data_IF_735633224255
#
_entry.id   IF_735633224255
#
_cell.length_a   1.000
_cell.length_b   1.000
_cell.length_c   1.000
_cell.angle_alpha   90.00
_cell.angle_beta   90.00
_cell.angle_gamma   90.00
#
_symmetry.space_group_name_H-M   'P 1'
#
loop_
_entity.id
_entity.type
_entity.pdbx_description
1 polymer ?
#
# COMPACT_ATOMS: atom_id res chain seq x y z
N UNK A 1 -4.38 19.07 -3.36
CA UNK A 1 -5.42 18.77 -2.45
C UNK A 1 -4.91 18.05 -1.21
N UNK A 2 -4.62 17.14 -1.04
CA UNK A 2 -4.00 16.34 0.12
C UNK A 2 -3.28 17.12 1.25
N UNK A 3 -2.17 18.13 0.66
CA UNK A 3 -1.88 18.82 1.77
C UNK A 3 -2.28 19.75 2.26
N UNK A 4 -3.18 20.24 1.93
CA UNK A 4 -4.13 21.22 2.66
C UNK A 4 -5.97 20.77 3.31
N UNK A 5 -5.76 19.11 3.15
CA UNK A 5 -6.29 18.49 3.93
C UNK A 5 -5.76 17.85 5.36
N UNK A 6 -4.97 17.43 5.24
CA UNK A 6 -3.98 17.56 6.21
C UNK A 6 -3.61 18.24 7.06
N UNK A 7 -3.23 19.35 6.52
CA UNK A 7 -3.11 21.18 7.45
C UNK A 7 -4.75 21.60 7.79
N UNK A 8 -5.70 21.08 7.16
CA UNK A 8 -7.04 21.75 8.25
C UNK A 8 -7.28 20.57 8.57
N UNK A 9 -7.07 19.54 8.69
CA UNK A 9 -7.18 18.21 9.49
C UNK A 9 -8.22 17.73 9.06
N UNK A 10 -8.77 17.80 8.06
CA UNK A 10 -9.97 16.80 6.99
C UNK A 10 -9.37 16.10 6.55
N UNK A 11 -8.33 15.42 6.65
CA UNK A 11 -7.90 14.25 6.30
C UNK A 11 -8.21 12.97 6.65
N UNK A 12 -8.67 12.81 7.67
CA UNK A 12 -9.45 11.25 7.93
C UNK A 12 -11.18 11.31 7.41
N UNK A 13 -11.56 12.19 7.24
CA UNK A 13 -12.87 12.08 6.63
C UNK A 13 -12.77 11.83 5.22
N UNK A 14 -11.47 12.56 4.33
CA UNK A 14 -11.77 11.95 3.25
C UNK A 14 -11.25 10.23 3.25
N UNK A 15 -10.05 9.85 4.09
CA UNK A 15 -10.32 8.26 4.15
C UNK A 15 -10.80 7.21 4.57
N UNK A 16 -11.33 7.91 5.84
CA UNK A 16 -13.15 7.12 6.29
C UNK A 16 -13.77 7.05 5.11
N UNK A 17 -14.20 7.74 4.13
CA UNK A 17 -14.86 7.94 2.79
C UNK A 17 -14.39 7.03 2.15
N UNK A 18 -13.31 7.10 1.67
CA UNK A 18 -12.29 6.12 0.46
C UNK A 18 -12.05 4.53 1.06
N UNK A 19 -12.49 4.25 2.45
CA UNK A 19 -12.47 2.97 3.02
C UNK A 19 -13.49 2.43 2.93
N UNK A 20 -14.77 3.02 2.92
CA UNK A 20 -16.25 3.44 2.71
C UNK A 20 -16.43 2.71 1.53
N UNK A 21 -16.25 3.50 0.54
CA UNK A 21 -16.19 3.33 -1.03
C UNK A 21 -15.33 2.11 -1.65
N UNK A 22 -14.53 2.05 -0.73
CA UNK A 22 -13.63 0.74 -2.01
C UNK A 22 -14.39 -0.75 -1.03
N UNK A 23 -14.69 -0.90 0.24
CA UNK A 23 -15.77 -1.85 1.01
C UNK A 23 -16.45 -1.73 0.41
N UNK A 24 -17.53 -1.22 -0.01
CA UNK A 24 -18.78 -1.13 -0.57
C UNK A 24 -18.58 -1.91 -1.46
N UNK A 25 -17.73 -1.46 -2.90
CA UNK A 25 -17.69 -1.68 -4.17
C UNK A 25 -17.15 -3.53 -4.17
N UNK A 26 -16.13 -4.30 -2.92
CA UNK A 26 -15.44 -4.96 -2.83
C UNK A 26 -16.76 -6.13 -2.25
N UNK A 27 -17.73 -5.40 -1.50
CA UNK A 27 -18.75 -6.74 -1.00
C UNK A 27 -19.95 -6.32 -2.17
N UNK A 28 -20.30 -5.65 -2.68
CA UNK A 28 -20.97 -5.68 -4.38
C UNK A 28 -20.93 -6.65 -4.94
N UNK A 29 -19.54 -6.72 -5.32
CA UNK A 29 -18.80 -7.43 -6.75
C UNK A 29 -18.67 -9.37 -6.15
N UNK A 30 -18.01 -9.29 -4.46
CA UNK A 30 -18.34 -10.48 -4.11
C UNK A 30 -20.11 -10.95 -4.27
N UNK A 31 -20.58 -10.18 -3.56
CA UNK A 31 -22.21 -11.10 -3.45
C UNK A 31 -22.64 -11.26 -4.89
N UNK A 32 -22.13 -10.70 -5.75
CA UNK A 32 -22.83 -10.86 -6.80
C UNK A 32 -21.79 -11.97 -7.64
N UNK A 33 -21.17 -12.63 -6.99
CA UNK A 33 -20.17 -13.81 -7.24
C UNK A 33 -19.31 -13.48 -8.68
N UNK A 34 -18.80 -12.04 -8.32
CA UNK A 34 -17.57 -11.22 -9.33
C UNK A 34 -16.48 -11.65 -9.44
N UNK A 35 -15.53 -10.89 -9.62
CA UNK A 35 -13.94 -11.76 -9.67
C UNK A 35 -13.63 -10.01 -8.60
N UNK A 36 -13.04 -10.13 -7.47
CA UNK A 36 -12.82 -9.40 -6.83
C UNK A 36 -11.21 -9.54 -6.53
N UNK A 37 -10.45 -8.20 -6.62
CA UNK A 37 -8.90 -8.27 -6.20
C UNK A 37 -8.51 -7.48 -4.76
N UNK A 38 -7.00 -7.62 -4.18
CA UNK A 38 -7.38 -6.63 -2.86
C UNK A 38 -7.17 -5.20 -3.38
N UNK A 39 -7.47 -4.07 -2.75
CA UNK A 39 -7.31 -3.02 -3.04
C UNK A 39 -6.44 -2.52 -1.53
N UNK A 40 -5.48 -1.47 -2.46
CA UNK A 40 -4.84 -0.90 -1.04
C UNK A 40 -5.67 0.75 -1.22
N UNK A 41 -5.68 1.34 0.47
CA UNK A 41 -6.20 2.60 0.95
C UNK A 41 -5.03 3.49 1.77
N UNK A 42 -5.16 4.89 1.79
CA UNK A 42 -4.24 5.32 1.88
C UNK A 42 -4.28 5.90 3.32
N UNK A 43 -3.80 5.65 4.50
CA UNK A 43 -4.09 5.94 6.20
C UNK A 43 -3.65 7.12 6.38
N UNK A 44 -4.07 8.50 6.52
CA UNK A 44 -2.93 9.33 7.47
C UNK A 44 -2.43 9.14 8.64
N UNK A 45 -1.11 9.46 9.42
CA UNK A 45 -1.09 9.70 10.46
C UNK A 45 -1.99 10.34 11.67
N UNK A 46 -2.83 11.25 11.26
CA UNK A 46 -4.00 11.62 11.67
C UNK A 46 -4.71 10.48 12.18
N UNK A 47 -5.63 9.73 11.36
CA UNK A 47 -6.39 8.76 11.74
C UNK A 47 -5.96 7.74 13.11
N UNK A 48 -4.54 7.49 13.19
CA UNK A 48 -4.09 6.66 14.48
C UNK A 48 -4.43 7.57 15.75
N UNK A 49 -4.65 8.75 15.65
CA UNK A 49 -4.95 9.46 16.87
C UNK A 49 -6.48 9.35 17.39
N UNK A 50 -7.03 9.08 15.87
CA UNK A 50 -9.17 8.92 15.97
C UNK A 50 -9.74 7.52 16.63
N UNK A 51 -9.39 7.14 17.64
CA UNK A 51 -10.03 6.00 18.37
C UNK A 51 -10.99 4.98 17.44
N UNK A 52 -12.28 6.39 16.75
CA UNK A 52 -13.06 6.21 16.59
C UNK A 52 -13.39 5.42 15.15
N UNK A 53 -12.38 6.14 14.42
CA UNK A 53 -11.92 6.34 12.94
C UNK A 53 -11.44 4.81 13.00
N UNK A 54 -10.42 4.31 13.72
CA UNK A 54 -9.79 3.38 13.82
C UNK A 54 -10.42 2.35 14.04
N UNK A 55 -11.09 2.11 14.72
CA UNK A 55 -12.21 1.63 14.96
C UNK A 55 -13.06 0.85 13.73
N UNK A 56 -14.11 2.07 13.21
CA UNK A 56 -14.82 1.70 12.16
C UNK A 56 -13.91 0.88 10.77
N UNK A 57 -12.79 1.63 10.68
CA UNK A 57 -12.16 1.07 9.76
C UNK A 57 -11.86 -0.50 9.99
N UNK A 58 -11.93 -0.38 11.25
CA UNK A 58 -11.08 -2.23 11.72
C UNK A 58 -12.52 -2.91 11.08
N UNK A 59 -13.95 -2.62 11.49
CA UNK A 59 -15.09 -3.42 11.78
C UNK A 59 -15.28 -3.46 9.96
N UNK A 60 -14.85 -2.69 9.03
CA UNK A 60 -15.30 -2.69 7.84
C UNK A 60 -14.13 -3.84 6.90
N UNK A 61 -12.73 -3.98 7.90
CA UNK A 61 -11.85 -5.16 7.18
C UNK A 61 -12.17 -6.13 8.02
N UNK A 62 -12.88 -6.48 9.02
CA UNK A 62 -13.49 -7.55 9.84
C UNK A 62 -14.17 -8.42 8.91
N UNK A 63 -15.44 -7.65 8.87
CA UNK A 63 -16.92 -7.99 8.10
C UNK A 63 -16.79 -8.45 6.98
N UNK A 64 -15.75 -8.06 6.02
CA UNK A 64 -15.91 -9.48 4.87
C UNK A 64 -15.39 -10.82 4.88
N UNK A 65 -16.66 -11.27 4.73
CA UNK A 65 -16.43 -12.62 4.77
C UNK A 65 -15.48 -13.50 4.26
N UNK A 66 -14.46 -12.92 3.67
CA UNK A 66 -13.62 -13.22 2.76
C UNK A 66 -12.84 -13.92 2.87
N UNK A 67 -12.06 -15.31 2.69
CA UNK A 67 -10.97 -15.95 3.56
C UNK A 67 -9.63 -14.84 3.21
N UNK A 68 -9.65 -14.34 2.49
CA UNK A 68 -8.79 -12.82 2.32
C UNK A 68 -9.09 -11.77 2.72
N UNK A 69 -8.51 -10.72 3.75
CA UNK A 69 -9.21 -9.54 3.80
C UNK A 69 -8.52 -8.74 2.39
N UNK A 70 -9.47 -8.31 1.60
CA UNK A 70 -9.43 -7.55 0.48
C UNK A 70 -9.07 -6.09 0.67
N UNK A 71 -8.94 -5.44 1.57
CA UNK A 71 -8.27 -4.33 1.88
C UNK A 71 -7.31 -4.02 2.31
N UNK A 72 -6.53 -3.60 1.95
CA UNK A 72 -4.80 -3.48 2.26
C UNK A 72 -4.93 -1.72 2.64
N UNK A 73 -3.67 -1.81 3.72
CA UNK A 73 -3.60 -0.19 4.68
C UNK A 73 -2.39 0.18 4.04
N UNK A 74 -2.07 1.29 3.19
CA UNK A 74 -1.26 2.39 3.15
C UNK A 74 -0.67 2.99 4.02
N UNK A 75 0.58 3.37 4.80
CA UNK A 75 1.14 3.77 5.60
C UNK A 75 2.06 4.15 5.03
N UNK A 76 2.58 5.47 4.82
CA UNK A 76 3.89 6.37 4.20
C UNK A 76 5.22 6.28 5.38
N UNK A 77 6.19 5.93 5.28
CA UNK A 77 7.35 6.08 6.19
C UNK A 77 7.61 7.22 7.35
N UNK A 78 7.21 8.56 6.85
CA UNK A 78 6.81 9.36 8.12
C UNK A 78 5.91 9.25 8.85
N UNK A 79 4.32 8.41 8.18
CA UNK A 79 3.38 8.02 8.98
C UNK A 79 3.80 7.52 10.28
N UNK A 80 4.58 6.09 10.00
CA UNK A 80 5.33 5.38 10.78
C UNK A 80 6.20 5.90 11.71
N UNK A 81 7.00 6.86 11.34
CA UNK A 81 8.01 7.51 12.09
C UNK A 81 7.42 9.02 13.35
N UNK A 82 6.39 9.22 13.10
CA UNK A 82 5.57 10.06 13.67
C UNK A 82 4.55 9.45 14.60
N UNK A 83 3.98 8.01 14.74
CA UNK A 83 3.32 7.20 15.47
C UNK A 83 3.77 6.90 16.77
N UNK A 84 5.20 6.53 16.09
CA UNK A 84 5.91 6.17 17.72
C UNK A 84 5.55 4.87 18.21
N UNK A 85 6.08 4.39 19.40
CA UNK A 85 6.58 2.93 19.83
C UNK A 85 4.95 2.10 20.44
N UNK A 86 3.91 3.45 21.07
CA UNK A 86 3.16 3.26 21.46
C UNK A 86 1.38 3.05 20.16
N UNK A 87 1.34 3.59 19.44
CA UNK A 87 0.69 3.17 18.43
C UNK A 87 1.25 1.84 17.55
N UNK A 88 1.71 1.12 17.27
CA UNK A 88 2.17 -0.12 16.49
C UNK A 88 1.06 -0.95 17.45
N UNK A 89 0.25 -1.13 18.34
CA UNK A 89 -0.25 -1.97 18.71
C UNK A 89 -1.66 -2.08 18.19
N UNK A 90 -2.00 -0.52 17.41
CA UNK A 90 -3.13 -0.45 16.53
C UNK A 90 -2.86 -1.23 15.22
N UNK A 91 -1.92 -1.02 14.57
CA UNK A 91 -1.69 -1.62 13.32
C UNK A 91 -1.15 -3.33 13.58
N UNK A 92 -0.98 -3.67 14.69
CA UNK A 92 -1.10 -5.31 15.10
C UNK A 92 -2.29 -5.38 15.29
N UNK A 93 -3.67 -4.69 15.78
CA UNK A 93 -4.78 -5.06 15.89
C UNK A 93 -5.32 -5.54 14.59
N UNK A 94 -4.82 -5.09 13.59
CA UNK A 94 -5.37 -4.93 11.99
C UNK A 94 -4.73 -6.30 11.72
N UNK A 95 -3.19 -6.33 11.87
CA UNK A 95 -2.50 -7.59 11.54
C UNK A 95 -2.98 -8.75 11.76
N UNK A 96 -3.54 -8.90 12.87
CA UNK A 96 -4.10 -9.75 13.79
C UNK A 96 -5.53 -10.58 13.18
N UNK A 97 -6.26 -9.71 12.57
CA UNK A 97 -7.34 -9.66 11.41
C UNK A 97 -7.34 -10.37 10.49
N UNK A 98 -6.32 -10.44 9.90
CA UNK A 98 -5.62 -10.66 8.81
C UNK A 98 -5.36 -9.37 7.47
N UNK A 99 -5.59 -8.45 7.99
CA UNK A 99 -5.61 -7.24 6.99
C UNK A 99 -3.90 -7.03 6.79
N UNK A 100 -3.59 -6.67 5.49
CA UNK A 100 -2.23 -6.89 5.19
C UNK A 100 -1.92 -4.88 5.23
N UNK A 101 -0.62 -5.03 5.78
CA UNK A 101 0.07 -3.32 6.18
C UNK A 101 1.04 -3.11 5.05
N UNK A 102 0.70 -1.95 3.98
CA UNK A 102 1.67 -1.43 3.43
C UNK A 102 2.70 -0.31 3.96
N UNK A 103 3.95 -0.34 3.65
CA UNK A 103 4.41 0.39 3.80
C UNK A 103 4.51 1.46 2.51
N UNK A 104 4.32 2.30 2.56
CA UNK A 104 4.83 3.30 1.29
C UNK A 104 5.86 4.45 1.16
N UNK A 105 6.36 5.10 0.35
CA UNK A 105 7.41 5.94 -0.01
C UNK A 105 8.60 5.24 0.09
N UNK A 106 8.80 3.99 0.50
CA UNK A 106 10.01 3.68 1.14
C UNK A 106 11.25 3.73 -0.02
N UNK A 107 12.17 5.00 0.96
CA UNK A 107 13.31 5.48 0.26
C UNK A 107 13.57 6.92 0.35
N UNK A 108 12.00 7.51 0.58
CA UNK A 108 11.84 8.94 0.04
C UNK A 108 12.50 10.27 1.29
N UNK A 109 12.37 9.65 2.80
CA UNK A 109 13.15 9.91 3.70
C UNK A 109 13.98 9.22 4.93
N UNK A 110 14.17 9.62 6.13
CA UNK A 110 14.93 8.77 6.92
C UNK A 110 14.66 7.54 6.78
N UNK A 111 14.52 6.47 5.71
CA UNK A 111 14.58 4.93 5.53
C UNK A 111 16.07 4.64 6.25
N UNK A 112 15.98 4.41 8.22
CA UNK A 112 16.81 3.08 8.37
C UNK A 112 16.21 1.78 8.34
N UNK A 113 17.85 1.18 8.32
CA UNK A 113 17.45 -0.32 8.26
C UNK A 113 16.59 -0.85 10.07
N UNK A 114 16.63 0.45 10.77
CA UNK A 114 15.92 0.51 11.93
C UNK A 114 14.49 0.80 12.29
N UNK A 115 14.21 1.14 10.98
CA UNK A 115 12.59 1.24 10.84
C UNK A 115 11.99 -0.38 10.48
N UNK A 116 12.59 -1.06 9.57
CA UNK A 116 12.68 -2.72 8.88
C UNK A 116 12.87 -3.62 10.44
N UNK A 117 13.24 -3.35 11.22
CA UNK A 117 13.18 -4.00 12.59
C UNK A 117 12.58 -3.83 13.47
N UNK A 118 12.27 -2.28 13.51
CA UNK A 118 11.08 -2.04 14.32
C UNK A 118 9.75 -2.04 14.37
N UNK A 119 9.13 -1.89 13.24
CA UNK A 119 7.72 -2.45 12.75
C UNK A 119 7.46 -3.12 11.73
N UNK A 120 6.02 -4.06 11.78
CA UNK A 120 5.84 -5.14 11.30
C UNK A 120 5.24 -4.86 10.27
N UNK A 121 4.86 -4.93 8.74
CA UNK A 121 4.46 -4.80 7.36
C UNK A 121 4.61 -6.23 6.58
N UNK A 122 3.58 -6.07 5.77
CA UNK A 122 3.75 -7.10 4.80
C UNK A 122 4.11 -6.64 3.50
N UNK A 123 4.34 -5.85 3.52
CA UNK A 123 4.46 -5.24 2.10
C UNK A 123 5.31 -4.09 1.66
N UNK A 124 6.06 -3.72 1.19
CA UNK A 124 6.80 -2.20 0.88
C UNK A 124 6.46 -2.26 -0.54
N UNK A 125 6.56 -1.06 -0.86
CA UNK A 125 6.28 -0.02 -1.56
C UNK A 125 7.79 0.65 -1.86
N UNK A 126 8.19 0.70 -3.39
CA UNK A 126 9.47 1.23 -3.56
C UNK A 126 8.95 1.97 -4.12
N UNK A 127 9.36 3.68 -3.97
CA UNK A 127 9.06 5.18 -4.42
C UNK A 127 9.55 5.09 -5.70
N UNK A 128 8.85 5.88 -6.94
CA UNK A 128 9.09 5.88 -8.10
C UNK A 128 10.76 6.80 -8.28
N UNK A 129 10.98 7.23 -7.10
CA UNK A 129 12.45 7.74 -7.63
C UNK A 129 13.42 7.01 -7.79
N UNK A 130 13.80 6.15 -7.21
CA UNK A 130 14.61 4.75 -7.55
C UNK A 130 14.55 4.27 -8.54
N UNK A 131 12.80 4.02 -9.33
CA UNK A 131 12.56 3.14 -10.70
C UNK A 131 13.41 3.99 -11.65
N UNK A 132 12.77 5.39 -11.39
CA UNK A 132 13.39 6.41 -12.58
C UNK A 132 14.89 5.96 -12.90
N UNK A 133 15.36 5.80 -11.80
CA UNK A 133 16.80 5.75 -11.88
C UNK A 133 17.60 4.41 -12.61
N UNK A 134 16.95 3.35 -12.74
CA UNK A 134 16.96 2.08 -13.38
C UNK A 134 17.88 2.33 -14.73
N UNK A 135 17.22 3.39 -15.48
CA UNK A 135 17.97 2.88 -16.94
C UNK A 135 19.33 4.17 -16.78
N UNK A 136 19.59 4.87 -15.78
CA UNK A 136 20.45 5.61 -15.83
C UNK A 136 22.27 5.39 -14.57
N UNK A 137 21.38 5.14 -13.44
CA UNK A 137 22.41 4.64 -12.09
C UNK A 137 22.74 2.71 -12.24
N UNK A 138 23.74 2.48 -12.74
CA UNK A 138 24.01 0.82 -12.39
C UNK A 138 24.09 1.27 -10.68
N UNK A 139 24.02 1.89 -10.00
CA UNK A 139 24.75 1.51 -8.31
C UNK A 139 22.97 1.29 -8.33
N UNK A 140 22.20 2.25 -8.65
CA UNK A 140 20.60 1.83 -8.05
C UNK A 140 19.93 0.68 -8.60
N UNK A 141 20.50 -0.13 -9.78
CA UNK A 141 20.02 -1.10 -9.96
C UNK A 141 20.57 -2.08 -9.23
N UNK A 142 21.75 -2.34 -8.62
CA UNK A 142 22.57 -3.39 -7.52
C UNK A 142 22.07 -2.94 -5.98
N UNK A 143 21.20 -2.00 -5.98
CA UNK A 143 20.68 -1.62 -4.45
C UNK A 143 18.97 -2.21 -4.85
N UNK A 144 18.25 -2.07 -5.52
CA UNK A 144 17.25 -2.00 -5.80
C UNK A 144 16.91 -4.29 -5.49
N UNK A 145 18.06 -5.05 -6.26
CA UNK A 145 18.17 -6.11 -6.55
C UNK A 145 18.20 -6.68 -5.02
N UNK A 146 19.62 -5.91 -4.28
CA UNK A 146 19.63 -5.90 -2.95
C UNK A 146 18.49 -6.17 -1.66
N UNK A 147 17.39 -5.10 -2.32
CA UNK A 147 16.46 -4.48 -1.27
C UNK A 147 15.52 -5.49 -1.20
N UNK A 148 15.24 -6.07 -2.97
CA UNK A 148 14.03 -6.98 -3.06
C UNK A 148 14.53 -8.08 -2.25
N UNK A 149 16.13 -8.51 -2.03
CA UNK A 149 16.29 -10.02 -1.64
C UNK A 149 16.24 -9.91 -0.59
N UNK A 150 16.55 -9.24 0.34
CA UNK A 150 16.83 -9.02 1.67
C UNK A 150 15.30 -8.83 2.64
N UNK A 151 14.21 -7.49 1.64
CA UNK A 151 12.75 -7.67 1.59
C UNK A 151 12.54 -9.02 2.01
N UNK A 152 12.41 -10.09 0.90
CA UNK A 152 12.19 -11.34 0.80
C UNK A 152 12.29 -12.30 1.85
N UNK A 153 14.03 -12.08 2.52
CA UNK A 153 14.68 -13.09 3.63
C UNK A 153 13.43 -12.41 5.27
N UNK A 154 13.10 -11.24 4.79
CA UNK A 154 12.35 -10.92 5.64
C UNK A 154 10.22 -11.45 5.92
N UNK A 155 10.09 -11.86 4.58
CA UNK A 155 8.82 -12.33 4.35
C UNK A 155 8.23 -11.14 3.77
N UNK A 156 8.85 -9.78 3.52
CA UNK A 156 7.92 -8.95 3.08
C UNK A 156 7.65 -8.43 1.62
N UNK A 157 6.97 -8.55 0.70
CA UNK A 157 6.34 -8.45 -0.45
C UNK A 157 6.45 -6.89 -1.05
N UNK A 158 7.22 -6.72 -2.54
CA UNK A 158 7.71 -5.83 -2.86
C UNK A 158 6.37 -5.22 -3.74
N UNK A 159 6.65 -4.09 -4.10
CA UNK A 159 5.55 -3.41 -4.88
C UNK A 159 6.54 -2.67 -5.65
N UNK A 160 6.69 -2.10 -6.72
CA UNK A 160 7.70 -1.64 -7.45
C UNK A 160 6.86 -0.19 -7.81
N UNK A 161 7.31 0.94 -7.75
CA UNK A 161 6.16 1.82 -8.30
C UNK A 161 6.59 2.95 -9.17
N UNK A 162 5.96 3.50 -9.89
CA UNK A 162 6.26 4.42 -10.89
C UNK A 162 7.19 4.09 -12.56
N UNK A 163 6.60 2.74 -12.72
CA UNK A 163 7.37 1.93 -13.68
C UNK A 163 6.38 2.61 -15.19
N UNK A 164 7.38 3.08 -15.90
CA UNK A 164 6.78 4.00 -17.05
C UNK A 164 7.60 3.30 -18.38
N UNK A 165 8.26 2.18 -18.03
CA UNK A 165 9.40 1.76 -19.40
C UNK A 165 9.52 0.08 -19.12
N UNK A 166 9.46 -0.36 -20.79
CA UNK A 166 9.94 -2.09 -20.75
C UNK A 166 10.95 -2.17 -20.20
N UNK A 167 11.99 -1.31 -20.03
CA UNK A 167 13.27 -1.59 -19.64
C UNK A 167 12.90 -1.73 -17.77
N UNK A 168 12.31 -0.95 -17.64
CA UNK A 168 12.54 -0.96 -16.10
C UNK A 168 11.28 -2.12 -15.62
N UNK A 169 10.43 -2.44 -16.09
CA UNK A 169 9.22 -3.60 -15.99
C UNK A 169 10.18 -4.83 -15.81
N UNK A 170 11.28 -5.33 -17.23
CA UNK A 170 12.00 -6.54 -17.09
C UNK A 170 13.14 -6.40 -16.67
N UNK A 171 13.77 -5.34 -15.73
CA UNK A 171 14.78 -5.48 -14.91
C UNK A 171 14.34 -5.74 -13.18
N UNK A 172 12.70 -5.63 -13.18
CA UNK A 172 11.87 -5.68 -12.00
C UNK A 172 11.74 -6.89 -12.26
N UNK A 173 11.01 -7.78 -12.91
CA UNK A 173 10.80 -8.91 -13.29
C UNK A 173 11.73 -9.82 -12.94
N UNK A 174 13.16 -9.66 -13.71
CA UNK A 174 14.35 -10.40 -13.70
C UNK A 174 14.81 -10.35 -11.70
N UNK A 175 14.72 -9.56 -10.95
CA UNK A 175 14.87 -9.17 -9.97
C UNK A 175 13.89 -9.88 -8.82
N UNK A 176 13.04 -10.43 -9.42
CA UNK A 176 11.60 -11.21 -8.69
C UNK A 176 10.86 -9.98 -7.91
N UNK A 177 10.62 -9.08 -8.32
CA UNK A 177 9.68 -8.15 -7.61
C UNK A 177 8.40 -8.91 -8.07
N UNK A 178 7.32 -8.55 -6.48
CA UNK A 178 6.29 -9.47 -6.36
C UNK A 178 5.16 -8.66 -7.41
N UNK A 179 5.21 -7.33 -7.01
CA UNK A 179 4.26 -6.45 -7.70
C UNK A 179 4.93 -5.28 -8.82
N UNK A 180 4.20 -4.68 -9.73
CA UNK A 180 4.67 -3.87 -10.46
C UNK A 180 3.29 -2.51 -10.81
N UNK A 181 3.75 -1.43 -10.06
CA UNK A 181 2.87 -0.72 -10.54
C UNK A 181 3.07 0.31 -11.15
N UNK A 182 2.85 1.08 -11.92
CA UNK A 182 2.63 2.66 -13.41
C UNK A 182 1.77 2.50 -14.57
N UNK A 183 2.54 3.68 -15.26
CA UNK A 183 1.77 3.78 -16.65
C UNK A 183 2.39 2.99 -18.00
N UNK A 184 3.39 2.17 -17.37
CA UNK A 184 3.67 1.35 -18.26
C UNK A 184 2.58 -0.39 -18.88
N UNK A 185 1.66 -0.06 -17.22
CA UNK A 185 0.73 -1.35 -17.59
C UNK A 185 -0.85 -0.23 -17.55
N UNK A 186 -1.07 0.23 -16.69
CA UNK A 186 -2.10 1.38 -16.33
C UNK A 186 -2.19 2.52 -15.66
N UNK A 187 -2.86 3.66 -16.24
CA UNK A 187 -3.06 5.14 -15.64
C UNK A 187 -4.18 5.08 -15.02
N UNK A 188 -4.60 6.10 -13.58
CA UNK A 188 -5.27 5.65 -12.72
C UNK A 188 -6.76 5.62 -13.97
N UNK A 189 -7.69 4.82 -13.90
CA UNK A 189 -9.20 4.73 -14.58
C UNK A 189 -10.22 4.99 -13.34
N UNK A 190 -11.29 5.53 -13.76
CA UNK A 190 -12.53 5.52 -13.12
C UNK A 190 -12.74 4.30 -12.57
N UNK A 191 -13.54 4.10 -11.59
CA UNK A 191 -14.29 2.88 -10.52
C UNK A 191 -15.39 1.93 -11.92
N UNK A 192 -15.86 3.03 -12.49
CA UNK A 192 -16.56 2.00 -13.73
C UNK A 192 -15.83 1.58 -14.46
N UNK A 193 -14.94 1.93 -15.22
CA UNK A 193 -14.10 1.50 -16.42
C UNK A 193 -12.65 0.18 -15.69
N UNK A 194 -12.58 0.46 -14.22
CA UNK A 194 -12.23 -0.75 -13.46
C UNK A 194 -13.15 -1.82 -13.39
N UNK A 195 -14.35 -1.45 -12.76
CA UNK A 195 -15.01 -2.68 -13.35
C UNK A 195 -15.33 -3.71 -14.08
N UNK A 196 -15.41 -3.15 -15.41
CA UNK A 196 -14.81 -3.57 -16.33
C UNK A 196 -14.41 -4.40 -16.75
N UNK A 197 -12.89 -4.03 -16.79
CA UNK A 197 -11.57 -4.49 -16.75
C UNK A 197 -11.68 -5.89 -15.88
N UNK A 198 -11.88 -5.97 -14.50
CA UNK A 198 -12.35 -6.86 -13.97
C UNK A 198 -13.51 -7.98 -13.92
N UNK A 199 -14.52 -7.58 -14.94
CA UNK A 199 -15.42 -8.40 -15.33
C UNK A 199 -14.32 -9.13 -16.73
N UNK A 200 -13.66 -8.28 -17.26
CA UNK A 200 -12.69 -9.39 -18.55
C UNK A 200 -11.37 -10.34 -18.04
N UNK A 201 -11.61 -10.56 -17.01
CA UNK A 201 -10.65 -11.37 -16.08
C UNK A 201 -11.19 -12.56 -16.02
#
# INVERSE_FOLDING_TARGET
MIPALEESGHISELDDYVIHQVSDFLMDRYHAGKNVVPVSVNLSWMDFYDEKIMEDILDKCKNNDLEEKLIRLEVTETSYAAMGESRNSILESFRTEGVKIMMDDFGTGYSSFGMLQQYNFDIMKIDMSFIRQIETNPKTKSMLRFLIDMAHEMGIHIVAEGVETEVQADFLKKSHCDYIQGYYYYRPIPQEEFRKLLDEM
#
